data_IF_650942707699
#
_entry.id   IF_650942707699
#
_cell.length_a   1.000
_cell.length_b   1.000
_cell.length_c   1.000
_cell.angle_alpha   90.00
_cell.angle_beta   90.00
_cell.angle_gamma   90.00
#
_symmetry.space_group_name_H-M   'P 1'
#
loop_
_entity.id
_entity.type
_entity.pdbx_description
1 polymer ?
#
# COMPACT_ATOMS: atom_id res chain seq x y z
N UNK A 1 -4.03 18.00 -2.60
CA UNK A 1 -2.38 18.47 -3.07
C UNK A 1 -1.26 18.15 -2.99
N UNK A 2 -0.81 18.11 -4.25
CA UNK A 2 0.57 17.66 -4.64
C UNK A 2 1.87 17.51 -3.64
N UNK A 3 1.60 18.82 -2.59
CA UNK A 3 2.54 18.48 -1.25
C UNK A 3 2.44 17.78 -0.37
N UNK A 4 1.28 17.43 0.00
CA UNK A 4 1.12 16.72 1.05
C UNK A 4 0.81 15.10 0.86
N UNK A 5 1.10 14.67 -0.27
CA UNK A 5 1.15 13.28 -1.23
C UNK A 5 2.66 13.08 -1.07
N UNK A 6 3.51 14.31 -1.40
CA UNK A 6 4.92 14.51 -1.35
C UNK A 6 5.14 14.01 -0.16
N UNK A 7 4.64 15.04 1.02
CA UNK A 7 5.03 14.81 2.54
C UNK A 7 5.07 13.38 3.05
N UNK A 8 3.70 12.41 2.32
CA UNK A 8 3.37 11.29 2.94
C UNK A 8 4.29 10.37 2.68
N UNK A 9 4.99 10.70 1.08
CA UNK A 9 5.74 9.50 0.50
C UNK A 9 7.67 9.88 1.02
N UNK A 10 7.30 10.92 1.69
CA UNK A 10 9.07 11.47 2.22
C UNK A 10 8.52 10.53 3.97
N UNK A 11 7.72 10.42 4.40
CA UNK A 11 7.20 9.47 5.94
C UNK A 11 7.30 7.95 5.59
N UNK A 12 7.47 7.75 4.34
CA UNK A 12 7.68 6.23 4.24
C UNK A 12 9.16 6.13 4.01
N UNK A 13 9.28 6.91 3.19
CA UNK A 13 11.06 6.74 2.70
C UNK A 13 12.02 7.09 3.85
N UNK A 14 11.99 7.73 4.70
CA UNK A 14 12.51 8.61 5.93
C UNK A 14 13.17 9.77 5.51
N UNK A 15 12.81 10.29 3.99
CA UNK A 15 13.68 11.84 4.18
C UNK A 15 13.47 12.68 4.78
N UNK A 16 12.42 12.83 5.57
CA UNK A 16 12.23 13.59 6.23
C UNK A 16 11.86 15.05 6.33
N UNK A 17 11.90 16.01 6.59
CA UNK A 17 11.41 17.09 5.78
C UNK A 17 12.69 18.57 6.08
N UNK A 18 13.23 18.95 5.33
CA UNK A 18 14.21 19.95 5.10
C UNK A 18 13.29 21.49 5.24
N UNK A 19 13.99 21.96 6.72
CA UNK A 19 13.46 23.41 6.42
C UNK A 19 14.94 24.36 6.24
N UNK A 20 14.78 25.48 5.40
CA UNK A 20 15.71 26.34 5.62
C UNK A 20 15.77 27.09 6.47
N UNK A 21 17.10 27.25 7.34
CA UNK A 21 17.23 28.41 8.32
C UNK A 21 16.81 29.94 8.00
N UNK A 22 15.69 30.59 8.37
CA UNK A 22 15.65 32.21 8.04
C UNK A 22 17.01 32.88 8.20
N UNK A 23 18.01 32.58 9.60
CA UNK A 23 19.07 33.09 9.86
C UNK A 23 20.29 33.08 8.95
N UNK A 24 20.42 33.98 7.82
CA UNK A 24 20.82 34.40 6.77
C UNK A 24 22.37 33.54 6.41
N UNK A 25 22.31 32.31 7.20
CA UNK A 25 23.28 31.41 6.66
C UNK A 25 23.01 30.35 5.93
N UNK A 26 21.61 30.87 5.41
CA UNK A 26 21.22 29.15 4.71
C UNK A 26 21.08 27.83 4.76
N UNK A 27 21.58 27.47 6.29
CA UNK A 27 21.04 26.12 6.53
C UNK A 27 20.17 25.24 6.35
N UNK A 28 20.92 24.13 5.81
CA UNK A 28 19.40 23.12 5.51
C UNK A 28 19.47 22.24 6.76
N UNK A 29 18.40 22.53 7.51
CA UNK A 29 18.23 21.06 8.75
C UNK A 29 17.13 20.01 8.05
N UNK A 30 17.79 18.81 7.64
CA UNK A 30 16.53 17.85 7.51
C UNK A 30 16.49 17.14 9.15
N UNK A 31 15.21 17.10 9.42
CA UNK A 31 14.33 16.79 10.78
C UNK A 31 13.92 15.26 10.16
N UNK A 32 14.78 13.69 10.57
CA UNK A 32 14.67 12.74 9.97
C UNK A 32 12.80 12.50 10.71
N UNK A 33 11.75 11.72 9.74
CA UNK A 33 10.52 11.73 10.29
C UNK A 33 10.68 10.05 10.78
N UNK A 34 10.81 9.68 12.17
CA UNK A 34 10.50 8.36 12.40
C UNK A 34 9.28 7.81 13.18
N UNK A 35 8.04 7.71 12.46
CA UNK A 35 6.99 7.99 13.32
C UNK A 35 6.13 6.82 12.33
N UNK A 36 5.45 6.00 12.89
CA UNK A 36 3.88 5.27 12.16
C UNK A 36 2.87 6.71 12.03
N UNK A 37 2.35 6.44 10.81
CA UNK A 37 1.18 7.44 10.16
C UNK A 37 -0.02 6.56 10.25
N UNK A 38 -1.22 7.03 10.85
CA UNK A 38 -2.48 6.04 10.98
C UNK A 38 -3.39 7.25 10.31
N UNK A 39 -3.94 7.34 8.83
CA UNK A 39 -5.05 8.49 8.11
C UNK A 39 -6.53 7.64 7.99
N UNK A 40 -7.40 8.63 8.67
CA UNK A 40 -8.61 8.04 8.85
C UNK A 40 -9.41 8.54 7.68
N UNK A 41 -10.11 8.32 6.52
CA UNK A 41 -11.28 9.57 5.90
C UNK A 41 -12.21 8.18 5.46
N UNK A 42 -13.26 8.95 4.63
CA UNK A 42 -14.50 8.22 4.29
C UNK A 42 -14.42 8.25 2.51
N UNK A 43 -13.33 8.74 2.33
CA UNK A 43 -12.90 8.62 0.86
C UNK A 43 -11.28 8.37 0.56
N UNK A 44 -10.68 7.71 -0.41
CA UNK A 44 -9.23 8.42 -0.48
C UNK A 44 -9.10 9.31 -1.47
N UNK A 45 -7.98 10.18 -1.52
CA UNK A 45 -7.82 11.49 -1.30
C UNK A 45 -7.08 11.81 -2.52
N UNK A 46 -6.64 10.70 -3.04
CA UNK A 46 -6.08 10.58 -4.18
C UNK A 46 -5.06 8.94 -4.87
N UNK A 47 -5.26 8.98 -6.72
CA UNK A 47 -5.02 8.43 -7.25
C UNK A 47 -3.54 8.07 -7.43
N UNK A 48 -2.62 8.67 -6.52
CA UNK A 48 -1.36 8.67 -6.91
C UNK A 48 -0.59 7.22 -6.35
N UNK A 49 -0.22 6.81 -7.37
CA UNK A 49 0.45 5.08 -7.56
C UNK A 49 1.34 4.70 -6.61
N UNK A 50 2.06 6.09 -6.32
CA UNK A 50 3.68 5.49 -5.65
C UNK A 50 3.17 5.95 -4.13
N UNK A 51 2.30 6.63 -4.04
CA UNK A 51 1.47 6.73 -2.30
C UNK A 51 1.09 5.71 -2.10
N UNK A 52 0.12 5.25 -2.72
CA UNK A 52 -0.87 3.89 -2.96
C UNK A 52 -0.17 2.44 -2.39
N UNK A 53 1.41 2.12 -3.47
CA UNK A 53 2.14 1.44 -2.98
C UNK A 53 3.06 1.57 -1.18
N UNK A 54 2.97 2.56 -0.90
CA UNK A 54 3.90 2.95 0.01
C UNK A 54 2.40 2.79 1.81
N UNK A 55 1.78 2.76 1.50
CA UNK A 55 0.79 2.49 2.74
C UNK A 55 0.51 0.92 3.05
N UNK A 56 -0.73 1.05 4.13
CA UNK A 56 -1.44 -0.20 4.03
C UNK A 56 -3.01 0.25 4.11
N UNK A 57 -3.78 -0.09 3.37
CA UNK A 57 -5.19 -0.18 2.92
C UNK A 57 -6.11 -0.89 3.42
N UNK A 58 -6.81 -0.28 4.47
CA UNK A 58 -7.71 -0.95 5.21
C UNK A 58 -9.02 -0.24 4.55
N UNK A 59 -10.24 -0.91 3.66
CA UNK A 59 -11.19 -0.29 3.69
C UNK A 59 -12.86 -1.28 4.40
N UNK A 60 -13.33 -0.48 5.28
CA UNK A 60 -14.54 -0.58 6.11
C UNK A 60 -15.81 -0.39 5.03
N UNK A 61 -16.64 -1.14 5.30
CA UNK A 61 -17.53 -1.02 4.77
C UNK A 61 -18.80 -0.54 5.82
N UNK A 62 -19.90 0.04 5.29
CA UNK A 62 -20.95 -0.15 6.31
C UNK A 62 -21.58 -1.14 6.20
N UNK A 63 -21.73 -2.04 6.95
CA UNK A 63 -22.91 -3.11 6.82
C UNK A 63 -24.25 -2.74 7.50
N UNK A 64 -25.09 -3.32 6.94
CA UNK A 64 -26.30 -3.50 7.49
C UNK A 64 -26.23 -4.31 9.13
N UNK A 65 -26.13 -3.60 9.95
CA UNK A 65 -26.07 -4.25 11.52
C UNK A 65 -26.55 -4.79 11.68
N UNK A 66 -26.71 -6.02 11.77
CA UNK A 66 -27.93 -7.15 12.73
C UNK A 66 -27.89 -6.17 14.25
N UNK A 67 -28.49 -7.23 15.12
CA UNK A 67 -29.04 -6.72 16.24
C UNK A 67 -27.60 -6.93 17.22
N UNK A 68 -26.84 -8.11 16.66
CA UNK A 68 -25.80 -8.51 17.24
C UNK A 68 -24.55 -8.20 17.53
N UNK A 69 -24.30 -7.34 16.17
CA UNK A 69 -23.50 -6.35 16.04
C UNK A 69 -23.36 -5.17 16.67
N UNK A 70 -24.67 -4.53 16.81
CA UNK A 70 -24.83 -3.33 18.11
C UNK A 70 -24.63 -3.73 19.14
N UNK A 71 -25.19 -4.82 19.64
CA UNK A 71 -25.10 -5.39 21.51
C UNK A 71 -23.15 -5.51 21.60
N UNK A 72 -22.31 -5.96 20.27
CA UNK A 72 -20.68 -6.20 20.78
C UNK A 72 -20.22 -4.70 20.17
N UNK A 73 -20.63 -3.46 19.32
CA UNK A 73 -20.45 -2.09 19.36
C UNK A 73 -20.87 -1.90 20.29
N UNK A 74 -21.82 -1.79 21.67
CA UNK A 74 -22.25 -1.16 22.83
C UNK A 74 -21.21 -1.72 23.32
N UNK A 75 -21.17 -3.04 23.54
CA UNK A 75 -19.79 -3.54 24.41
C UNK A 75 -18.46 -2.65 24.76
N UNK A 76 -17.98 -3.10 22.96
CA UNK A 76 -16.93 -2.37 22.87
C UNK A 76 -16.83 -0.70 23.31
N UNK A 77 -17.79 0.20 23.10
CA UNK A 77 -17.81 1.52 23.39
C UNK A 77 -18.28 1.42 25.02
N UNK A 78 -18.20 0.84 25.64
CA UNK A 78 -18.31 0.55 26.99
C UNK A 78 -17.24 0.61 27.45
N UNK A 79 -16.78 -0.63 26.80
CA UNK A 79 -15.18 -0.76 27.20
C UNK A 79 -13.92 0.14 27.25
N UNK A 80 -13.93 1.17 25.69
CA UNK A 80 -13.72 2.40 25.32
C UNK A 80 -13.80 3.65 26.88
N UNK A 81 -15.03 3.35 27.01
CA UNK A 81 -15.74 4.43 28.18
C UNK A 81 -15.14 4.11 29.36
N UNK A 82 -14.39 2.96 29.76
CA UNK A 82 -13.49 2.34 30.96
C UNK A 82 -12.28 2.58 30.93
N UNK A 83 -11.70 3.07 29.77
CA UNK A 83 -10.30 3.21 29.36
C UNK A 83 -9.75 2.00 28.89
N UNK A 84 -8.78 1.95 27.99
CA UNK A 84 -7.65 0.68 27.62
C UNK A 84 -6.64 0.96 27.62
N UNK A 85 -6.39 1.61 28.77
CA UNK A 85 -4.74 2.24 29.22
C UNK A 85 -3.99 0.72 29.50
N UNK A 86 -4.75 -0.36 29.89
CA UNK A 86 -4.29 -1.77 30.26
C UNK A 86 -3.81 -2.44 29.28
N UNK A 87 -4.16 -2.56 28.12
CA UNK A 87 -4.01 -2.98 26.74
C UNK A 87 -2.66 -2.33 26.44
N UNK A 88 -2.43 -0.90 26.55
CA UNK A 88 -1.43 -0.34 26.25
C UNK A 88 -0.03 -0.60 27.29
N UNK A 89 -0.47 -0.84 28.58
CA UNK A 89 0.40 -0.98 29.25
C UNK A 89 1.41 -2.45 29.05
N UNK A 90 0.19 -3.72 28.63
CA UNK A 90 0.76 -4.81 28.21
C UNK A 90 1.67 -4.68 26.76
N UNK A 91 0.89 -3.93 25.80
CA UNK A 91 2.00 -4.36 24.53
C UNK A 91 2.89 -3.06 24.51
N UNK A 92 3.04 -2.53 25.44
CA UNK A 92 4.71 -1.84 26.15
C UNK A 92 5.63 -3.03 26.99
N UNK A 93 5.21 -3.83 27.76
CA UNK A 93 5.47 -4.79 28.31
C UNK A 93 6.24 -5.20 27.23
N UNK A 94 5.59 -5.74 25.83
CA UNK A 94 6.24 -6.66 25.08
C UNK A 94 7.15 -6.12 24.41
N UNK A 95 7.43 -4.49 23.95
CA UNK A 95 8.41 -4.16 23.27
C UNK A 95 9.62 -4.50 22.85
N UNK A 96 10.44 -4.99 23.87
CA UNK A 96 11.74 -5.06 23.91
C UNK A 96 11.72 -6.54 23.27
N UNK A 97 10.92 -7.66 23.43
CA UNK A 97 10.81 -8.47 22.95
C UNK A 97 10.64 -8.00 21.31
N UNK A 98 9.49 -7.55 20.91
CA UNK A 98 9.32 -7.37 20.00
C UNK A 98 10.42 -6.68 18.90
N UNK A 99 10.89 -5.76 19.59
CA UNK A 99 12.13 -5.41 19.34
C UNK A 99 13.44 -6.27 18.25
N UNK A 100 13.98 -7.27 19.99
CA UNK A 100 14.79 -8.16 19.13
C UNK A 100 13.89 -8.83 18.17
N UNK A 101 12.90 -9.67 18.38
CA UNK A 101 12.46 -10.71 17.35
C UNK A 101 12.24 -10.17 15.99
N UNK A 102 11.79 -8.69 16.48
CA UNK A 102 11.47 -7.89 14.69
C UNK A 102 11.70 -8.65 13.42
N UNK A 103 13.35 -8.49 13.25
CA UNK A 103 13.73 -8.50 11.92
C UNK A 103 13.52 -10.26 11.41
N UNK A 104 13.72 -11.25 12.23
CA UNK A 104 13.66 -12.59 11.89
C UNK A 104 11.76 -12.71 11.47
N UNK A 105 10.97 -11.97 12.35
CA UNK A 105 9.64 -12.15 11.92
C UNK A 105 9.22 -11.73 10.95
N UNK A 106 9.56 -10.75 10.78
CA UNK A 106 9.79 -9.55 9.14
C UNK A 106 10.23 -10.36 7.95
N UNK A 107 11.22 -10.93 8.22
CA UNK A 107 11.55 -11.89 6.75
C UNK A 107 10.72 -13.10 6.98
N UNK A 108 10.55 -13.90 7.60
CA UNK A 108 9.86 -15.20 7.78
C UNK A 108 8.23 -14.97 7.50
N UNK A 109 7.31 -13.65 7.68
CA UNK A 109 6.50 -12.93 6.96
C UNK A 109 6.30 -12.78 5.60
N UNK A 110 7.36 -12.22 5.23
CA UNK A 110 7.36 -11.55 4.23
C UNK A 110 7.46 -12.58 3.18
N UNK A 111 8.35 -13.87 3.40
CA UNK A 111 8.01 -15.01 2.71
C UNK A 111 6.65 -15.96 3.20
N UNK A 112 6.19 -16.19 3.88
CA UNK A 112 4.69 -16.66 3.90
C UNK A 112 3.76 -15.82 2.89
N UNK A 113 3.73 -14.33 3.00
CA UNK A 113 3.06 -13.24 2.37
C UNK A 113 3.72 -13.60 0.87
N UNK A 114 4.62 -14.26 0.41
CA UNK A 114 5.13 -14.01 -1.04
C UNK A 114 4.42 -15.68 -2.02
N UNK A 115 4.36 -16.61 -0.52
CA UNK A 115 3.77 -18.03 -1.00
C UNK A 115 2.12 -17.62 -1.71
N UNK A 116 1.64 -16.87 -0.67
CA UNK A 116 0.38 -16.53 -0.39
C UNK A 116 -0.21 -15.92 -1.60
N UNK A 117 0.55 -15.11 -2.43
CA UNK A 117 -0.09 -13.93 -3.44
C UNK A 117 1.58 -14.46 -4.52
N UNK A 118 0.70 -13.57 -5.88
CA UNK A 118 1.30 -13.46 -7.14
C UNK A 118 1.31 -12.48 -7.96
N UNK A 119 2.36 -11.87 -8.19
CA UNK A 119 2.18 -10.41 -9.11
C UNK A 119 2.08 -9.53 -8.01
N UNK A 120 1.80 -9.68 -7.05
CA UNK A 120 1.87 -8.19 -5.76
C UNK A 120 3.18 -7.40 -5.77
N UNK A 121 3.37 -6.46 -5.77
CA UNK A 121 4.15 -5.05 -5.71
C UNK A 121 4.82 -5.40 -4.41
N UNK A 122 6.25 -5.39 -4.84
CA UNK A 122 6.95 -5.87 -3.24
C UNK A 122 6.41 -5.09 -2.11
N UNK A 123 6.57 -3.64 -2.48
CA UNK A 123 6.15 -2.35 -1.62
C UNK A 123 5.59 -2.77 -0.67
N UNK A 124 4.08 -3.09 -1.34
CA UNK A 124 3.04 -3.61 -0.48
C UNK A 124 3.02 -4.84 0.03
N UNK A 125 3.92 -6.00 -0.30
CA UNK A 125 4.23 -6.63 0.60
C UNK A 125 4.88 -6.29 1.63
N UNK A 126 5.85 -5.48 1.45
CA UNK A 126 6.54 -5.18 2.76
C UNK A 126 5.91 -4.29 3.68
N UNK A 127 4.93 -3.26 3.44
CA UNK A 127 4.32 -2.84 4.58
C UNK A 127 3.53 -3.83 5.04
N UNK A 128 2.92 -4.73 4.71
CA UNK A 128 2.04 -6.07 5.25
C UNK A 128 2.81 -6.53 5.68
N UNK A 129 3.74 -7.14 5.49
CA UNK A 129 4.91 -7.59 6.72
C UNK A 129 5.64 -7.14 7.76
N UNK A 130 5.65 -5.84 7.75
CA UNK A 130 6.15 -4.89 8.42
C UNK A 130 5.03 -4.89 9.78
N UNK A 131 3.51 -4.34 9.55
CA UNK A 131 2.31 -4.77 10.32
C UNK A 131 2.57 -6.58 10.77
N UNK A 132 2.25 -7.60 9.95
CA UNK A 132 2.04 -9.02 10.69
C UNK A 132 3.26 -9.83 11.50
N UNK A 133 4.52 -9.15 10.92
CA UNK A 133 5.70 -9.54 11.57
C UNK A 133 5.13 -8.92 13.88
N UNK A 134 4.97 -7.83 13.83
CA UNK A 134 4.72 -7.79 15.01
C UNK A 134 3.39 -8.54 15.56
N UNK A 135 2.63 -9.04 14.59
CA UNK A 135 1.25 -9.40 15.58
C UNK A 135 1.65 -11.53 15.60
N UNK A 136 2.70 -11.81 15.00
CA UNK A 136 3.75 -13.24 14.89
C UNK A 136 4.14 -13.66 16.19
N UNK A 137 5.07 -12.20 16.52
CA UNK A 137 5.43 -12.12 17.86
C UNK A 137 4.87 -12.54 19.34
N UNK A 138 3.57 -11.29 18.57
CA UNK A 138 2.43 -11.21 20.18
C UNK A 138 1.76 -12.13 20.20
N UNK A 139 1.60 -13.18 19.05
CA UNK A 139 0.86 -14.38 19.13
C UNK A 139 1.00 -15.61 20.32
N UNK A 140 2.40 -15.51 20.52
CA UNK A 140 2.82 -16.39 21.37
C UNK A 140 3.24 -15.82 22.59
N UNK A 141 2.70 -14.74 22.53
CA UNK A 141 2.48 -13.56 24.63
C UNK A 141 1.49 -13.98 24.48
N UNK A 142 0.69 -13.48 23.95
CA UNK A 142 -0.83 -12.62 24.50
C UNK A 142 -1.97 -13.92 23.91
N UNK A 143 -2.82 -13.63 24.53
CA UNK A 143 -4.15 -14.41 24.50
C UNK A 143 -4.84 -13.58 23.75
N UNK A 144 -4.79 -13.68 22.10
CA UNK A 144 -5.42 -12.82 20.92
C UNK A 144 -6.77 -13.76 20.93
N UNK A 145 -7.81 -13.18 20.14
CA UNK A 145 -9.17 -13.80 19.73
C UNK A 145 -9.28 -14.17 18.58
N UNK A 146 -7.97 -14.21 17.60
CA UNK A 146 -7.33 -14.36 16.02
C UNK A 146 -6.02 -14.77 16.02
N UNK A 147 -5.98 -16.04 15.52
CA UNK A 147 -4.42 -16.47 14.81
C UNK A 147 -4.04 -16.01 14.00
N UNK A 148 -2.31 -15.74 14.22
CA UNK A 148 -1.40 -15.38 12.77
C UNK A 148 -1.71 -15.82 11.90
N UNK A 149 -2.12 -17.06 11.27
CA UNK A 149 -2.52 -17.74 10.08
C UNK A 149 -3.38 -17.37 9.69
N UNK A 150 -4.57 -16.83 10.77
CA UNK A 150 -6.17 -16.47 10.02
C UNK A 150 -5.91 -14.94 9.20
N UNK A 151 -4.90 -14.00 10.22
CA UNK A 151 -4.84 -12.74 10.14
C UNK A 151 -3.91 -12.49 8.52
N UNK A 152 -2.95 -13.69 8.41
CA UNK A 152 -2.30 -13.58 7.15
C UNK A 152 -2.61 -13.60 5.76
N UNK A 153 -3.92 -14.48 5.96
CA UNK A 153 -4.47 -15.24 4.83
C UNK A 153 -5.40 -13.86 4.61
N UNK A 154 -5.88 -13.23 5.52
CA UNK A 154 -7.05 -12.25 5.47
C UNK A 154 -5.85 -10.51 4.55
N UNK A 155 -4.92 -10.81 5.13
CA UNK A 155 -3.63 -9.83 4.31
C UNK A 155 -3.31 -10.05 3.07
N UNK A 156 -2.73 -11.54 3.00
CA UNK A 156 -2.70 -11.65 1.61
C UNK A 156 -3.86 -11.64 0.35
N UNK A 157 -4.80 -11.39 0.67
CA UNK A 157 -6.10 -11.10 0.06
C UNK A 157 -6.02 -9.53 -0.18
N UNK A 158 -6.09 -8.94 0.80
CA UNK A 158 -5.96 -7.35 0.92
C UNK A 158 -4.74 -6.76 0.17
N UNK A 159 -3.75 -7.62 0.30
CA UNK A 159 -2.45 -7.51 -0.31
C UNK A 159 -3.06 -7.26 -2.13
N UNK A 160 -3.60 -8.31 -2.65
CA UNK A 160 -4.05 -8.63 -4.02
C UNK A 160 -4.73 -7.29 -4.72
N UNK A 161 -5.81 -7.16 -3.72
CA UNK A 161 -7.08 -6.20 -3.52
C UNK A 161 -6.56 -4.55 -3.86
N UNK A 162 -5.42 -4.77 -3.07
CA UNK A 162 -4.70 -2.95 -3.32
C UNK A 162 -3.86 -3.28 -4.05
N UNK A 163 -3.12 -3.98 -4.58
CA UNK A 163 -2.18 -4.34 -6.06
C UNK A 163 -3.22 -4.13 -7.38
N UNK A 164 -4.02 -4.86 -7.62
CA UNK A 164 -5.14 -4.60 -8.49
C UNK A 164 -5.95 -2.85 -8.17
N UNK A 165 -6.23 -2.49 -7.52
CA UNK A 165 -6.49 -0.84 -7.02
C UNK A 165 -4.85 0.09 -7.98
N UNK A 166 -3.90 -0.44 -7.73
CA UNK A 166 -2.77 0.41 -7.65
C UNK A 166 -2.97 0.39 -9.40
N UNK A 167 -2.63 -0.93 -9.65
CA UNK A 167 -2.90 -1.07 -11.40
C UNK A 167 -4.02 -0.51 -12.29
N UNK A 168 -5.04 -0.38 -11.87
CA UNK A 168 -6.03 0.18 -12.43
C UNK A 168 -5.94 1.80 -12.48
N UNK A 169 -5.53 2.02 -11.33
CA UNK A 169 -4.90 3.93 -11.44
C UNK A 169 -3.69 3.98 -12.30
N UNK A 170 -2.94 2.91 -12.43
CA UNK A 170 -2.01 3.41 -13.85
C UNK A 170 -2.41 3.79 -14.98
N UNK A 171 -2.64 5.58 -15.17
CA UNK A 171 -2.49 5.66 -16.50
C UNK A 171 -1.76 5.04 -17.55
N UNK A 172 -0.49 4.64 -17.90
CA UNK A 172 0.51 3.92 -18.16
C UNK A 172 -0.13 2.59 -18.25
N UNK A 173 -0.44 1.50 -17.28
CA UNK A 173 -1.07 0.21 -17.63
C UNK A 173 -2.30 0.73 -18.28
N UNK A 174 -3.48 1.99 -17.94
CA UNK A 174 -4.68 1.80 -18.40
C UNK A 174 -4.76 2.10 -20.10
N UNK A 175 -3.35 2.84 -20.34
CA UNK A 175 -3.12 3.31 -21.86
C UNK A 175 -2.93 1.96 -22.65
N UNK A 176 -1.96 1.24 -22.28
CA UNK A 176 -1.43 -0.25 -22.70
C UNK A 176 -2.46 -1.61 -22.80
N UNK A 177 -3.46 -1.30 -21.45
CA UNK A 177 -4.45 -2.14 -22.01
C UNK A 177 -5.45 -1.77 -22.83
N UNK A 178 -5.71 -0.38 -23.35
CA UNK A 178 -6.67 0.16 -24.29
C UNK A 178 -6.10 -0.47 -25.91
N UNK A 179 -4.68 -0.02 -25.77
CA UNK A 179 -3.70 -0.61 -27.14
C UNK A 179 -4.36 -2.33 -27.09
N UNK A 180 -3.88 -2.90 -26.09
CA UNK A 180 -4.26 -4.57 -26.15
C UNK A 180 -5.57 -5.16 -26.65
N UNK A 181 -6.71 -4.03 -26.11
CA UNK A 181 -8.17 -4.34 -26.82
C UNK A 181 -8.19 -4.01 -27.99
N UNK A 182 -7.97 -2.35 -28.60
CA UNK A 182 -7.77 -2.53 -30.17
C UNK A 182 -6.78 -3.04 -30.37
N UNK A 183 -5.87 -3.67 -30.11
CA UNK A 183 -4.83 -5.17 -31.36
C UNK A 183 -6.47 -6.08 -31.22
N UNK A 184 -6.46 -6.77 -30.20
CA UNK A 184 -7.93 -7.90 -30.17
C UNK A 184 -8.93 -7.45 -30.86
N UNK A 185 -9.57 -6.14 -31.55
CA UNK A 185 -10.51 -5.76 -32.21
C UNK A 185 -9.79 -5.56 -33.87
N UNK A 186 -8.83 -6.07 -34.04
CA UNK A 186 -8.36 -5.80 -34.58
C UNK A 186 -7.82 -4.04 -35.22
N UNK A 187 -8.07 -3.14 -35.02
CA UNK A 187 -7.70 -2.13 -34.90
C UNK A 187 -6.78 -1.39 -34.63
N UNK A 188 -5.96 -1.99 -34.27
CA UNK A 188 -4.37 -1.88 -34.59
C UNK A 188 -3.52 -3.27 -34.91
N UNK A 189 -2.42 -3.32 -35.29
CA UNK A 189 -1.74 -4.36 -35.99
C UNK A 189 -0.76 -4.33 -34.89
N UNK A 190 0.00 -5.57 -34.55
CA UNK A 190 1.27 -6.03 -33.95
C UNK A 190 2.61 -6.42 -34.55
N UNK A 191 3.32 -5.95 -35.15
CA UNK A 191 4.69 -6.05 -35.83
C UNK A 191 5.74 -6.89 -34.78
N UNK A 192 6.19 -7.38 -34.54
CA UNK A 192 7.60 -7.52 -33.49
C UNK A 192 6.93 -6.91 -32.06
N UNK A 193 8.06 -6.61 -31.22
CA UNK A 193 7.82 -6.36 -30.42
C UNK A 193 7.41 -4.55 -30.28
N UNK A 194 6.70 -4.19 -31.67
CA UNK A 194 5.63 -2.95 -31.72
C UNK A 194 4.91 -2.94 -31.95
N UNK A 195 3.84 -2.26 -31.33
CA UNK A 195 2.45 -1.79 -31.37
C UNK A 195 2.31 -0.66 -32.83
N UNK A 196 1.53 -1.13 -33.79
CA UNK A 196 1.55 0.34 -34.81
C UNK A 196 0.20 0.68 -35.02
N UNK A 197 -0.23 1.09 -34.46
CA UNK A 197 -1.67 1.71 -34.27
C UNK A 197 -1.92 2.49 -36.01
N UNK A 198 -2.47 1.93 -37.03
CA UNK A 198 -2.73 1.80 -38.33
C UNK A 198 -3.91 2.91 -38.58
N UNK A 199 -4.34 4.31 -38.71
CA UNK A 199 -5.40 4.61 -38.64
C UNK A 199 -5.23 5.78 -40.28
N UNK A 200 -5.88 6.62 -40.24
CA UNK A 200 -5.12 7.50 -41.96
C UNK A 200 -4.78 8.73 -41.49
N UNK A 201 -4.93 9.06 -40.04
CA UNK A 201 -3.76 9.75 -39.62
C UNK A 201 -2.58 9.34 -38.93
N UNK A 202 -2.52 8.38 -38.37
CA UNK A 202 -1.68 8.24 -37.39
C UNK A 202 -0.71 7.19 -37.17
N UNK A 203 0.36 7.30 -37.06
CA UNK A 203 1.69 6.06 -37.52
C UNK A 203 2.29 6.17 -35.43
N UNK A 204 2.17 4.96 -34.90
CA UNK A 204 2.94 4.77 -33.89
C UNK A 204 3.65 3.77 -34.16
N UNK A 205 5.32 4.50 -34.40
CA UNK A 205 6.49 3.53 -34.02
C UNK A 205 7.72 3.56 -33.75
N UNK A 206 8.81 2.87 -33.49
CA UNK A 206 10.20 3.66 -32.82
C UNK A 206 10.67 4.66 -33.69
N UNK A 207 11.49 5.44 -33.20
CA UNK A 207 12.40 6.43 -33.83
C UNK A 207 12.92 5.94 -34.90
N UNK A 208 13.33 4.55 -34.82
CA UNK A 208 14.39 4.20 -35.62
C UNK A 208 13.77 3.90 -36.96
N UNK A 209 12.32 3.15 -36.62
CA UNK A 209 11.82 2.64 -38.10
C UNK A 209 10.67 4.04 -38.92
N UNK A 210 10.49 5.15 -37.99
CA UNK A 210 9.78 6.27 -38.62
C UNK A 210 10.42 6.68 -39.73
N UNK A 211 11.89 6.29 -40.18
CA UNK A 211 12.75 6.94 -41.44
C UNK A 211 12.34 5.78 -42.71
N UNK A 212 11.74 4.87 -42.31
CA UNK A 212 11.19 3.84 -43.50
C UNK A 212 9.84 3.57 -43.86
N UNK A 213 8.94 4.30 -42.94
CA UNK A 213 7.73 4.34 -43.13
C UNK A 213 7.53 5.46 -44.50
N UNK A 214 6.44 5.08 -45.58
CA UNK A 214 6.25 6.17 -46.57
C UNK A 214 5.55 6.87 -46.02
N UNK A 215 5.37 8.42 -46.48
CA UNK A 215 4.60 9.43 -46.03
C UNK A 215 3.62 9.48 -46.48
#
# INVERSE_FOLDING_TARGET
DPKKVEFLKGIWDNSGRSKMSMDGKKKRTMTAISCGLVLTGQEMTTSDNALMSRIVMLTFYQSKHSEEEKQRYDQFKTMCNRGLSHLTHELLRERRKVKIGYREAYDLTNADLRTLTRGVIDRILQNWSALLATLRILETRLQLPFTYAETLEIAARLCQIQNEKAEQTNELAGFWSSIDSLASLGKIQMKGEYKIISGPDWCFAKKKERKELPG
#
